data_IF_804251455400
#
_entry.id   IF_804251455400
#
_cell.length_a   1.000
_cell.length_b   1.000
_cell.length_c   1.000
_cell.angle_alpha   90.00
_cell.angle_beta   90.00
_cell.angle_gamma   90.00
#
_symmetry.space_group_name_H-M   'P 1'
#
loop_
_entity.id
_entity.type
_entity.pdbx_description
1 polymer ?
#
# COMPACT_ATOMS: atom_id res chain seq x y z
N UNK A 1 7.94 -17.71 4.25
CA UNK A 1 7.55 -17.64 5.48
C UNK A 1 8.98 -17.10 6.07
N UNK A 2 8.89 -16.06 7.38
CA UNK A 2 10.11 -16.47 8.02
C UNK A 2 9.86 -15.73 9.46
N UNK A 3 10.13 -16.46 10.22
CA UNK A 3 10.12 -15.89 11.69
C UNK A 3 11.06 -15.99 12.47
N UNK A 4 10.59 -15.74 13.77
CA UNK A 4 12.10 -15.63 14.42
C UNK A 4 11.59 -17.30 15.54
N UNK A 5 12.88 -17.54 16.50
CA UNK A 5 12.62 -18.23 17.23
C UNK A 5 12.09 -18.16 18.33
N UNK A 6 10.98 -19.01 18.60
CA UNK A 6 10.15 -18.35 20.07
C UNK A 6 10.37 -19.12 21.47
N UNK A 7 10.71 -18.78 22.22
CA UNK A 7 10.72 -19.66 23.39
C UNK A 7 9.50 -20.89 24.07
N UNK A 8 8.54 -20.09 23.66
CA UNK A 8 7.25 -20.91 23.68
C UNK A 8 7.05 -22.43 22.86
N UNK A 9 7.75 -22.21 21.59
CA UNK A 9 8.40 -23.25 21.16
C UNK A 9 9.49 -24.17 21.22
N UNK A 10 9.96 -23.56 22.33
CA UNK A 10 11.06 -24.23 22.36
C UNK A 10 12.20 -23.95 22.00
N UNK A 11 12.83 -22.63 21.28
CA UNK A 11 13.71 -21.87 20.35
C UNK A 11 13.22 -22.35 18.89
N UNK A 12 12.53 -22.42 18.67
CA UNK A 12 11.97 -23.02 17.52
C UNK A 12 11.46 -21.87 16.58
N UNK A 13 11.64 -21.85 15.07
CA UNK A 13 10.35 -20.66 15.00
C UNK A 13 9.13 -21.42 14.61
N UNK A 14 8.38 -21.30 14.10
CA UNK A 14 6.37 -21.58 13.94
C UNK A 14 6.66 -22.44 12.71
N UNK A 15 7.68 -22.50 12.08
CA UNK A 15 7.54 -23.42 10.78
C UNK A 15 8.37 -24.83 11.17
N UNK A 16 9.16 -24.68 12.17
CA UNK A 16 10.36 -25.40 12.33
C UNK A 16 9.19 -26.21 13.69
N UNK A 17 8.68 -25.91 14.00
CA UNK A 17 7.23 -26.31 15.13
C UNK A 17 6.56 -26.71 14.93
N UNK A 18 5.67 -26.29 13.29
CA UNK A 18 4.64 -27.16 12.82
C UNK A 18 4.66 -28.47 12.38
N UNK A 19 4.07 -29.19 12.32
CA UNK A 19 4.10 -30.36 11.48
C UNK A 19 3.63 -29.98 10.40
N UNK A 20 5.07 -30.21 9.01
CA UNK A 20 4.78 -30.16 8.01
C UNK A 20 5.12 -31.16 6.79
N UNK A 21 4.73 -32.34 7.13
CA UNK A 21 5.34 -33.54 6.53
C UNK A 21 5.33 -33.43 4.80
N UNK A 22 4.67 -32.75 4.02
CA UNK A 22 4.57 -32.74 2.74
C UNK A 22 5.52 -31.06 2.29
N UNK A 23 5.58 -30.34 2.88
CA UNK A 23 7.03 -29.52 2.97
C UNK A 23 7.66 -29.92 3.38
N UNK A 24 8.13 -30.56 4.23
CA UNK A 24 9.37 -31.44 4.79
C UNK A 24 10.24 -32.33 3.63
N UNK A 25 9.16 -33.01 2.90
CA UNK A 25 9.42 -34.28 1.98
C UNK A 25 9.88 -32.83 0.63
N UNK A 26 9.20 -31.63 -0.04
CA UNK A 26 9.32 -31.08 -0.93
C UNK A 26 10.83 -30.49 -0.64
N UNK A 27 11.07 -30.39 0.70
CA UNK A 27 11.94 -29.24 0.86
C UNK A 27 13.49 -30.89 0.63
N UNK A 28 13.32 -31.46 1.29
CA UNK A 28 14.42 -32.51 1.07
C UNK A 28 14.58 -33.28 -0.22
N UNK A 29 13.71 -32.64 -1.03
CA UNK A 29 13.92 -33.36 -2.55
C UNK A 29 14.45 -32.17 -3.29
N UNK A 30 13.95 -30.69 -3.06
CA UNK A 30 14.47 -29.49 -3.67
C UNK A 30 15.57 -28.92 -3.22
N UNK A 31 16.01 -28.03 -4.18
CA UNK A 31 17.45 -26.92 -3.43
C UNK A 31 16.72 -25.97 -2.93
N UNK A 32 17.11 -25.95 -1.50
CA UNK A 32 16.64 -24.52 -0.76
C UNK A 32 18.19 -23.31 -0.60
N UNK A 33 17.09 -22.39 -0.20
CA UNK A 33 18.56 -20.95 -0.44
C UNK A 33 17.69 -19.60 0.41
N UNK A 34 18.27 -18.68 0.43
CA UNK A 34 17.82 -17.13 0.89
C UNK A 34 17.46 -16.62 -0.39
N UNK A 35 16.28 -15.73 -0.71
CA UNK A 35 15.99 -15.01 -1.49
C UNK A 35 15.54 -13.55 -0.65
N UNK A 36 16.41 -12.59 -1.19
CA UNK A 36 15.98 -10.97 -1.09
C UNK A 36 14.74 -10.41 -1.74
N UNK A 37 13.68 -10.87 -1.14
CA UNK A 37 12.30 -10.47 -1.56
C UNK A 37 12.15 -8.98 -1.06
N UNK A 38 12.85 -8.36 -1.14
CA UNK A 38 12.69 -6.46 -0.91
C UNK A 38 14.30 -5.86 -1.45
N UNK A 39 14.17 -5.60 -2.25
CA UNK A 39 15.56 -5.08 -3.17
C UNK A 39 15.99 -3.57 -2.33
N UNK A 40 17.48 -2.74 -2.39
CA UNK A 40 17.48 -2.11 -1.31
C UNK A 40 17.19 -0.89 -2.39
N UNK A 41 16.64 -0.04 -1.28
CA UNK A 41 16.29 1.40 -1.97
C UNK A 41 14.35 1.18 -2.64
N UNK A 42 14.09 0.00 -1.87
CA UNK A 42 12.68 -0.30 -1.51
C UNK A 42 11.45 -0.28 -0.40
N UNK A 43 10.54 0.25 -0.15
CA UNK A 43 9.72 0.05 0.95
C UNK A 43 9.64 -1.30 1.49
N UNK A 44 9.46 -1.87 2.21
CA UNK A 44 8.89 -3.25 2.94
C UNK A 44 7.51 -3.59 2.51
N UNK A 45 7.15 -4.07 1.88
CA UNK A 45 5.50 -4.39 1.64
C UNK A 45 5.54 -5.45 0.77
N UNK A 46 4.39 -5.76 0.76
CA UNK A 46 4.13 -7.40 0.77
C UNK A 46 3.64 -7.35 -1.28
N UNK A 47 3.44 -6.50 -2.01
CA UNK A 47 3.57 -6.16 -3.63
C UNK A 47 5.27 -5.77 -4.13
N UNK A 48 6.02 -5.25 -3.49
CA UNK A 48 7.57 -5.34 -3.37
C UNK A 48 7.73 -7.24 -3.26
N UNK A 49 7.62 -7.55 -2.24
CA UNK A 49 7.96 -8.98 -2.30
C UNK A 49 7.47 -10.29 -3.16
N UNK A 50 6.26 -9.65 -3.06
CA UNK A 50 5.46 -10.43 -4.35
C UNK A 50 6.08 -10.82 -5.76
N UNK A 51 6.20 -9.12 -6.19
CA UNK A 51 6.33 -8.69 -7.86
C UNK A 51 8.23 -9.71 -7.92
N UNK A 52 8.71 -9.33 -6.54
CA UNK A 52 10.17 -9.81 -6.60
C UNK A 52 10.50 -11.88 -6.81
N UNK A 53 9.13 -12.01 -6.19
CA UNK A 53 9.30 -13.90 -6.04
C UNK A 53 8.37 -13.91 -7.07
N UNK A 54 8.03 -13.53 -8.02
CA UNK A 54 7.50 -14.11 -9.20
C UNK A 54 8.15 -13.06 -10.05
N UNK A 55 9.88 -12.57 -10.08
CA UNK A 55 10.59 -12.48 -10.90
C UNK A 55 10.59 -11.24 -11.44
N UNK A 56 10.27 -10.15 -11.65
CA UNK A 56 10.03 -9.07 -11.59
C UNK A 56 11.47 -7.91 -11.39
N UNK A 57 11.53 -7.47 -12.12
CA UNK A 57 12.66 -6.25 -12.27
C UNK A 57 12.33 -5.02 -11.33
N UNK A 58 12.08 -4.74 -10.36
CA UNK A 58 11.41 -3.44 -9.27
C UNK A 58 11.71 -2.17 -10.02
N UNK A 59 12.74 -2.11 -10.33
CA UNK A 59 13.56 -0.45 -10.36
C UNK A 59 13.32 -0.56 -12.10
N UNK A 60 13.04 -1.69 -12.61
CA UNK A 60 11.84 -1.01 -14.38
C UNK A 60 10.40 -0.74 -13.76
N UNK A 61 9.97 -1.77 -13.14
CA UNK A 61 8.28 -1.81 -13.35
C UNK A 61 7.83 -1.02 -11.73
N UNK A 62 8.09 -1.53 -10.85
CA UNK A 62 7.76 -1.00 -9.82
C UNK A 62 7.69 0.60 -9.75
N UNK A 63 5.47 1.24 -10.29
CA UNK A 63 5.45 2.50 -9.96
C UNK A 63 4.74 2.78 -9.07
N UNK A 64 4.66 2.09 -8.19
CA UNK A 64 4.40 2.15 -6.24
C UNK A 64 2.72 1.55 -6.49
N UNK A 65 1.93 1.68 -5.30
CA UNK A 65 0.67 1.01 -5.00
C UNK A 65 -0.40 1.63 -6.09
N UNK A 66 -0.53 2.60 -6.10
CA UNK A 66 -1.57 3.32 -6.45
C UNK A 66 -1.64 2.69 -8.31
N UNK A 67 -0.62 2.62 -9.02
CA UNK A 67 -0.85 1.33 -10.19
C UNK A 67 -1.01 0.28 -9.81
N UNK A 68 -1.01 -0.03 -9.00
CA UNK A 68 -1.23 -1.93 -8.76
C UNK A 68 -2.96 -1.76 -8.72
N UNK A 69 -3.57 -0.98 -7.83
CA UNK A 69 -4.67 -1.11 -7.16
C UNK A 69 -5.69 -0.04 -8.80
N UNK A 70 -5.43 1.06 -9.36
CA UNK A 70 -5.64 0.98 -10.29
C UNK A 70 -5.87 -0.59 -11.07
N UNK A 71 -4.84 -1.20 -11.81
CA UNK A 71 -4.86 -2.38 -12.62
C UNK A 71 -6.27 -3.18 -11.79
N UNK A 72 -5.92 -3.53 -10.67
CA UNK A 72 -7.01 -4.15 -9.62
C UNK A 72 -8.37 -4.02 -9.56
N UNK A 73 -8.34 -2.75 -10.10
CA UNK A 73 -10.42 -2.20 -10.44
C UNK A 73 -10.68 -1.65 -11.62
N UNK A 74 -9.74 -1.94 -12.20
CA UNK A 74 -9.78 -1.77 -13.75
C UNK A 74 -9.92 -0.58 -14.11
N UNK A 75 -9.36 0.42 -13.54
CA UNK A 75 -9.20 1.68 -14.00
C UNK A 75 -7.74 1.68 -15.10
N UNK A 76 -8.03 2.44 -15.91
CA UNK A 76 -6.72 2.60 -17.08
C UNK A 76 -6.07 3.94 -17.08
N UNK A 77 -4.94 4.11 -16.66
CA UNK A 77 -4.10 4.73 -16.57
C UNK A 77 -3.43 5.29 -17.99
N UNK A 78 -3.01 6.94 -17.81
CA UNK A 78 -2.67 7.32 -19.20
C UNK A 78 -1.14 7.60 -18.74
N UNK A 79 0.05 6.97 -19.71
CA UNK A 79 1.02 8.11 -19.62
C UNK A 79 1.54 9.37 -19.21
N UNK A 80 1.89 9.49 -17.55
CA UNK A 80 1.67 10.76 -16.83
C UNK A 80 0.12 11.43 -15.86
N UNK A 81 -0.08 10.15 -15.96
CA UNK A 81 -1.34 10.34 -15.10
C UNK A 81 -0.42 9.94 -13.47
N UNK A 82 -1.05 9.96 -12.59
CA UNK A 82 -0.65 10.12 -11.08
C UNK A 82 -1.82 9.03 -10.26
N UNK A 83 -1.21 7.84 -10.11
CA UNK A 83 -2.45 6.71 -9.47
C UNK A 83 -1.99 7.18 -7.85
N UNK A 84 -2.68 7.65 -7.00
CA UNK A 84 -2.05 7.27 -5.62
C UNK A 84 -3.18 6.22 -4.53
N UNK A 85 -3.02 5.65 -4.08
CA UNK A 85 -3.93 4.46 -3.09
C UNK A 85 -4.16 5.90 -2.38
N UNK A 86 -5.81 5.95 -1.74
CA UNK A 86 -5.96 6.98 -0.68
C UNK A 86 -6.72 6.16 -0.04
N UNK A 87 -7.12 6.28 1.71
CA UNK A 87 -8.11 5.38 2.34
C UNK A 87 -8.70 7.01 3.13
N UNK A 88 -9.79 6.29 3.81
CA UNK A 88 -11.01 7.07 4.23
C UNK A 88 -10.43 6.76 5.74
N UNK A 89 -10.12 7.91 6.40
CA UNK A 89 -9.61 7.58 7.92
C UNK A 89 -10.51 7.99 9.09
N UNK A 90 -10.51 7.87 10.30
CA UNK A 90 -11.26 8.37 11.48
C UNK A 90 -9.78 9.70 11.49
N UNK A 91 -10.47 10.73 11.60
CA UNK A 91 -9.97 11.99 12.69
C UNK A 91 -10.63 12.13 14.06
N UNK A 92 -9.74 12.68 15.17
CA UNK A 92 -10.90 12.82 16.37
C UNK A 92 -10.16 14.17 16.81
N UNK A 93 -10.48 15.26 16.75
CA UNK A 93 -9.79 16.53 17.13
C UNK A 93 -8.71 17.02 16.29
N UNK A 94 -7.31 16.64 16.36
CA UNK A 94 -6.17 17.01 15.96
C UNK A 94 -6.19 15.30 15.27
N UNK A 95 -6.11 13.94 15.32
CA UNK A 95 -5.15 13.30 15.93
C UNK A 95 -5.71 11.93 14.88
N UNK A 96 -5.46 11.40 14.24
CA UNK A 96 -5.44 10.61 13.40
C UNK A 96 -5.82 9.34 14.38
N UNK A 97 -7.68 9.27 14.65
CA UNK A 97 -7.67 8.33 15.20
C UNK A 97 -7.58 6.44 14.80
N UNK A 98 -8.57 6.63 13.48
CA UNK A 98 -8.43 5.26 13.21
C UNK A 98 -7.58 5.26 11.63
N UNK A 99 -6.96 4.73 11.17
CA UNK A 99 -6.45 4.40 9.92
C UNK A 99 -7.36 3.92 8.79
N UNK A 100 -8.31 3.11 9.65
CA UNK A 100 -9.39 2.58 8.74
C UNK A 100 -10.72 2.76 8.74
N UNK A 101 -11.25 4.10 9.36
CA UNK A 101 -12.73 4.69 9.39
C UNK A 101 -13.50 3.51 10.39
N UNK A 102 -12.76 2.78 11.12
CA UNK A 102 -13.24 2.41 11.76
C UNK A 102 -13.96 1.14 11.18
N UNK A 103 -12.96 0.50 10.56
CA UNK A 103 -13.81 -0.62 9.41
C UNK A 103 -15.12 -0.12 8.85
N UNK A 104 -15.22 1.07 8.07
CA UNK A 104 -15.99 1.39 7.29
C UNK A 104 -16.47 0.18 6.22
N UNK A 105 -18.01 -0.38 5.72
CA UNK A 105 -18.37 -1.20 4.86
C UNK A 105 -17.85 -0.93 3.64
N UNK A 106 -17.82 -1.60 2.28
CA UNK A 106 -17.40 -1.15 1.08
C UNK A 106 -18.79 -0.20 0.68
N UNK A 107 -20.19 -0.77 0.71
CA UNK A 107 -21.07 0.54 0.60
C UNK A 107 -21.21 1.84 1.13
N UNK A 108 -21.18 1.90 2.25
CA UNK A 108 -20.83 3.28 2.93
C UNK A 108 -19.72 4.19 2.55
N UNK A 109 -18.65 3.51 2.26
CA UNK A 109 -17.49 4.04 1.60
C UNK A 109 -18.04 4.56 0.30
N UNK A 110 -18.64 4.01 -0.71
CA UNK A 110 -18.96 4.06 -2.20
C UNK A 110 -19.87 5.70 -1.99
N UNK A 111 -20.91 5.57 -0.82
CA UNK A 111 -21.20 7.19 -0.81
C UNK A 111 -20.55 8.41 -0.91
N UNK A 112 -19.59 7.57 0.59
CA UNK A 112 -18.51 9.36 0.44
C UNK A 112 -17.69 9.15 -0.56
N UNK A 113 -17.13 8.48 -1.59
CA UNK A 113 -16.36 8.43 -2.39
C UNK A 113 -16.88 9.15 -3.55
N UNK A 114 -18.25 8.48 -3.50
CA UNK A 114 -18.97 9.64 -4.49
C UNK A 114 -19.41 10.78 -4.33
N UNK A 115 -19.55 11.25 -3.21
CA UNK A 115 -19.95 12.75 -2.85
C UNK A 115 -18.44 13.18 -3.16
N UNK A 116 -17.48 12.98 -2.60
CA UNK A 116 -15.88 13.63 -2.90
C UNK A 116 -15.92 13.54 -4.57
N UNK A 117 -16.25 12.88 -5.17
CA UNK A 117 -15.79 13.02 -6.76
C UNK A 117 -17.15 13.99 -7.19
N UNK A 118 -18.04 14.25 -6.46
CA UNK A 118 -19.07 15.40 -6.45
C UNK A 118 -18.77 16.38 -6.97
N UNK A 119 -18.02 16.77 -5.29
CA UNK A 119 -17.65 17.95 -4.86
C UNK A 119 -16.04 18.64 -5.33
N UNK A 120 -15.62 17.50 -5.55
CA UNK A 120 -14.02 17.77 -5.38
C UNK A 120 -13.47 17.17 -7.39
N UNK A 121 -14.21 16.07 -7.85
CA UNK A 121 -14.02 15.56 -9.21
C UNK A 121 -13.48 16.20 -9.86
N UNK A 122 -13.31 16.48 -11.40
CA UNK A 122 -13.05 17.24 -12.53
C UNK A 122 -12.40 16.26 -13.37
N UNK A 123 -12.49 17.11 -14.37
CA UNK A 123 -11.52 16.53 -16.08
C UNK A 123 -10.25 15.80 -15.48
N UNK A 124 -9.28 16.51 -14.57
CA UNK A 124 -8.46 16.12 -14.16
C UNK A 124 -7.79 15.23 -12.83
N UNK A 125 -9.07 15.41 -11.97
CA UNK A 125 -9.20 14.80 -10.41
C UNK A 125 -10.43 13.50 -10.58
N UNK A 126 -9.75 12.37 -10.09
CA UNK A 126 -11.26 11.60 -10.02
C UNK A 126 -10.71 10.42 -8.72
N UNK A 127 -11.83 10.35 -8.19
CA UNK A 127 -11.50 9.34 -6.93
C UNK A 127 -12.56 7.91 -7.48
N UNK A 128 -12.07 6.48 -6.95
CA UNK A 128 -12.49 6.03 -7.73
C UNK A 128 -12.61 4.50 -6.13
N UNK A 129 -13.67 4.04 -5.79
CA UNK A 129 -14.19 3.12 -4.78
C UNK A 129 -13.58 1.91 -5.05
N UNK A 130 -12.63 1.79 -3.96
CA UNK A 130 -12.27 0.39 -3.94
C UNK A 130 -12.49 -0.29 -2.80
N UNK A 131 -12.37 -1.12 -1.70
CA UNK A 131 -12.67 -1.78 -1.16
C UNK A 131 -12.61 -1.68 0.38
N UNK A 132 -13.58 -1.13 1.31
CA UNK A 132 -13.82 -0.48 2.45
C UNK A 132 -13.04 0.58 2.66
N UNK A 133 -11.67 1.09 3.18
CA UNK A 133 -11.30 1.77 3.57
C UNK A 133 -10.40 2.30 2.50
N UNK A 134 -10.26 1.61 2.04
CA UNK A 134 -8.79 1.44 0.29
C UNK A 134 -9.85 2.30 -0.84
N UNK A 135 -9.39 2.67 -1.42
CA UNK A 135 -9.92 3.58 -2.70
C UNK A 135 -8.19 4.48 -3.05
N UNK A 136 -9.11 4.71 -4.64
CA UNK A 136 -7.69 5.30 -5.37
C UNK A 136 -7.96 6.72 -5.54
N UNK A 137 -7.27 7.75 -5.53
CA UNK A 137 -7.09 9.04 -6.36
C UNK A 137 -6.38 8.57 -7.59
N UNK A 138 -6.92 9.59 -8.73
CA UNK A 138 -6.68 9.29 -10.43
C UNK A 138 -5.84 11.49 -10.46
N UNK A 139 -4.81 11.30 -10.69
CA UNK A 139 -4.74 13.30 -11.03
C UNK A 139 -3.93 12.70 -12.46
N UNK A 140 -4.73 13.57 -13.48
CA UNK A 140 -4.15 13.33 -14.75
C UNK A 140 -3.09 14.06 -15.06
N UNK A 141 -2.04 13.91 -15.75
CA UNK A 141 -1.12 14.75 -15.53
C UNK A 141 -0.21 15.47 -13.96
N UNK A 142 -0.28 14.68 -12.93
CA UNK A 142 -0.19 14.77 -11.81
C UNK A 142 1.58 14.93 -11.78
N UNK A 143 2.19 15.34 -10.48
CA UNK A 143 3.81 15.05 -10.27
C UNK A 143 3.67 14.12 -9.40
N UNK A 144 4.78 13.34 -9.81
CA UNK A 144 4.91 12.36 -8.78
C UNK A 144 6.11 12.95 -7.46
N UNK A 145 6.51 14.07 -7.91
CA UNK A 145 7.09 14.66 -6.74
C UNK A 145 6.48 15.24 -5.80
N UNK A 146 6.05 14.10 -4.83
CA UNK A 146 4.85 14.00 -3.65
C UNK A 146 5.34 13.25 -2.79
N UNK A 147 5.82 13.73 -1.02
CA UNK A 147 6.00 13.30 -0.14
C UNK A 147 4.50 13.27 0.47
N UNK A 148 4.43 11.61 0.61
CA UNK A 148 2.60 10.89 1.70
C UNK A 148 3.65 10.18 2.69
N UNK A 149 2.64 10.04 3.49
CA UNK A 149 3.00 9.41 4.90
C UNK A 149 1.76 8.10 4.70
N UNK A 150 1.70 6.80 4.89
CA UNK A 150 0.73 6.02 5.05
C UNK A 150 -0.13 6.20 6.35
N UNK A 151 -1.49 6.18 6.60
CA UNK A 151 -1.92 6.95 7.75
C UNK A 151 -1.58 5.42 9.00
N UNK A 152 -1.70 4.34 8.23
CA UNK A 152 -1.53 3.17 9.68
C UNK A 152 -0.34 3.24 10.00
N UNK A 153 1.35 3.91 9.48
CA UNK A 153 2.14 4.19 10.10
C UNK A 153 2.50 5.23 10.99
N UNK A 154 1.30 5.98 11.48
CA UNK A 154 0.91 7.13 11.99
C UNK A 154 -0.26 7.37 12.79
N UNK A 155 -0.23 5.93 13.52
CA UNK A 155 -1.64 6.23 14.44
C UNK A 155 -1.35 7.05 15.71
N UNK A 156 -2.53 7.76 15.94
CA UNK A 156 -2.26 8.70 17.13
C UNK A 156 -1.66 10.02 17.25
N UNK A 157 -1.59 10.34 15.89
CA UNK A 157 -0.29 11.52 15.32
C UNK A 157 -1.39 12.38 15.29
N UNK A 158 -0.99 13.97 15.39
CA UNK A 158 -1.70 15.14 14.47
C UNK A 158 -1.49 14.76 12.98
N UNK A 159 -2.92 14.91 12.59
CA UNK A 159 -2.64 15.05 11.23
C UNK A 159 -2.19 15.60 10.09
N UNK A 160 -1.79 16.80 10.34
CA UNK A 160 -1.96 18.15 9.66
C UNK A 160 -0.46 18.15 9.31
N UNK A 161 0.19 17.87 10.25
CA UNK A 161 2.20 17.63 10.14
C UNK A 161 1.90 16.45 8.48
N UNK A 162 1.09 15.56 8.87
CA UNK A 162 0.98 14.28 7.97
C UNK A 162 0.36 14.45 6.61
N UNK A 163 -0.17 15.65 6.04
CA UNK A 163 -0.68 15.89 4.93
C UNK A 163 0.30 15.69 3.94
N UNK A 164 0.15 15.54 2.63
CA UNK A 164 0.77 15.38 1.32
C UNK A 164 1.61 16.57 1.34
N UNK A 165 2.71 16.78 0.90
CA UNK A 165 3.87 17.36 0.92
C UNK A 165 4.35 17.89 -0.57
N UNK A 166 4.25 18.38 -1.39
CA UNK A 166 4.75 18.89 -2.33
C UNK A 166 6.28 19.14 -2.46
N UNK A 167 7.47 17.78 -3.27
CA UNK A 167 8.87 18.04 -3.28
C UNK A 167 9.04 18.91 -4.31
N UNK A 168 8.26 19.92 -5.29
CA UNK A 168 8.58 20.72 -6.23
C UNK A 168 8.87 22.32 -5.11
N UNK A 169 10.27 22.43 -5.55
CA UNK A 169 10.64 24.00 -5.00
C UNK A 169 9.64 24.65 -5.87
N UNK A 170 8.72 25.76 -5.23
CA UNK A 170 8.00 26.84 -5.80
C UNK A 170 9.34 27.68 -6.57
N UNK A 171 9.03 27.72 -7.53
CA UNK A 171 10.16 29.07 -8.32
C UNK A 171 9.66 30.15 -7.87
N UNK A 172 10.53 30.69 -7.19
CA UNK A 172 10.27 32.46 -5.99
C UNK A 172 10.65 32.95 -7.76
N UNK A 173 8.91 33.61 -7.85
CA UNK A 173 9.20 34.62 -8.70
C UNK A 173 9.56 35.78 -8.00
#
# INVERSE_FOLDING_TARGET
>A
MADWPDEKCGGKTLLQYARTPHMDHLARLGRNGLLKTVADGFHPGSEVANMSVLGYHLPEVYEGRGVLEAANIGVELQPGDLAMRCNLVCIEGELLKNHSAGHISTEEADELIGALNRELGNERVHFYTGVQYRHLLVIKGGSKHLETIPPHDVPLRPYRPLMAKSLCKEAEE
#
